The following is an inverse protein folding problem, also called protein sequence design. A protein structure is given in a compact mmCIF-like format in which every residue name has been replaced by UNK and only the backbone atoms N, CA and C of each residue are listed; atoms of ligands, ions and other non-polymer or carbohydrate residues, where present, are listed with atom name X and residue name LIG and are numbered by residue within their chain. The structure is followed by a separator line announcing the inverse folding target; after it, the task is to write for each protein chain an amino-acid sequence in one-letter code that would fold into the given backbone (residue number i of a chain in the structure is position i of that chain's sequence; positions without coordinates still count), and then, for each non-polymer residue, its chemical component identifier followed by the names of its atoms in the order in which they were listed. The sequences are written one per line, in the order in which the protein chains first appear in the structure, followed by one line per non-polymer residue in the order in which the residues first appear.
data_IF_056110358504
#
_entry.id   IF_056110358504
#
_cell.length_a   1.000
_cell.length_b   1.000
_cell.length_c   1.000
_cell.angle_alpha   90.00
_cell.angle_beta   90.00
_cell.angle_gamma   90.00
#
_symmetry.space_group_name_H-M   'P 1'
#
loop_
_entity.id
_entity.type
_entity.pdbx_description
1 polymer ?
#
# COMPACT_ATOMS: atom_id res chain seq x y z
N UNK A 1 -14.45 -61.32 13.05
CA UNK A 1 -13.36 -61.64 14.31
C UNK A 1 -12.37 -62.37 13.48
N UNK A 2 -11.40 -61.49 13.10
CA UNK A 2 -9.57 -61.98 12.95
C UNK A 2 -9.17 -60.60 13.52
N UNK A 3 -8.19 -60.52 14.60
CA UNK A 3 -7.39 -58.91 15.12
C UNK A 3 -5.98 -60.04 14.86
N UNK A 4 -5.32 -59.20 13.68
CA UNK A 4 -3.76 -59.58 13.62
C UNK A 4 -3.41 -58.26 14.33
N UNK A 5 -2.44 -58.27 15.67
CA UNK A 5 -2.00 -57.58 16.52
C UNK A 5 -0.44 -57.92 16.27
N UNK A 6 0.30 -56.67 14.92
CA UNK A 6 1.46 -56.83 15.24
C UNK A 6 1.71 -55.51 16.15
N UNK A 7 2.90 -55.79 17.45
CA UNK A 7 3.15 -55.05 18.01
C UNK A 7 4.71 -55.28 17.74
N UNK A 8 5.34 -54.02 17.19
CA UNK A 8 7.07 -53.63 17.92
C UNK A 8 7.19 -52.14 18.02
N UNK A 9 7.33 -51.71 19.19
CA UNK A 9 8.03 -50.32 19.38
C UNK A 9 9.64 -50.34 18.61
N UNK A 10 9.82 -49.29 18.10
CA UNK A 10 10.94 -48.26 18.33
C UNK A 10 11.07 -46.82 18.43
N UNK A 11 11.69 -46.24 19.54
CA UNK A 11 11.68 -45.02 19.46
C UNK A 11 12.53 -44.42 19.22
N UNK A 12 12.22 -43.14 18.27
CA UNK A 12 13.84 -41.88 17.91
C UNK A 12 13.16 -41.19 17.97
N UNK A 13 12.87 -40.40 19.32
CA UNK A 13 12.53 -39.28 19.45
C UNK A 13 13.87 -38.35 19.25
N UNK A 14 13.71 -37.78 18.10
CA UNK A 14 14.63 -36.31 17.82
C UNK A 14 13.96 -35.55 17.70
N UNK A 15 13.91 -34.91 18.72
CA UNK A 15 13.41 -33.58 18.66
C UNK A 15 14.12 -32.32 17.86
N UNK A 16 14.00 -32.10 16.67
CA UNK A 16 13.93 -30.36 16.13
C UNK A 16 12.61 -29.90 16.28
N UNK A 17 12.79 -28.96 16.94
CA UNK A 17 12.24 -27.40 17.03
C UNK A 17 12.81 -26.80 15.70
N UNK A 18 12.24 -27.08 14.54
CA UNK A 18 12.56 -26.26 13.52
C UNK A 18 11.54 -24.88 13.52
N UNK A 19 11.59 -23.93 14.41
CA UNK A 19 11.45 -22.74 14.79
C UNK A 19 11.22 -21.89 13.13
N UNK A 20 10.15 -22.33 12.34
CA UNK A 20 9.80 -21.97 11.19
C UNK A 20 9.69 -20.37 11.53
N UNK A 21 10.04 -20.12 11.24
CA UNK A 21 9.99 -18.20 10.89
C UNK A 21 9.02 -18.25 10.00
N UNK A 22 7.72 -17.22 10.05
CA UNK A 22 7.28 -17.70 8.75
C UNK A 22 7.86 -16.43 7.67
N UNK A 23 7.93 -16.94 6.68
CA UNK A 23 8.75 -16.40 5.72
C UNK A 23 8.24 -14.71 5.60
N UNK A 24 9.11 -13.69 5.89
CA UNK A 24 9.22 -12.56 6.10
C UNK A 24 9.76 -12.09 4.70
N UNK A 25 8.82 -11.34 3.98
CA UNK A 25 9.35 -10.75 2.47
C UNK A 25 9.92 -11.40 1.25
N UNK A 26 9.74 -12.76 1.13
CA UNK A 26 10.76 -13.46 -0.40
C UNK A 26 9.27 -12.41 -1.56
N UNK A 27 9.34 -10.96 -1.54
CA UNK A 27 7.95 -10.63 -2.94
C UNK A 27 8.70 -11.41 -4.16
N UNK A 28 8.00 -11.98 -4.85
CA UNK A 28 8.48 -12.36 -6.16
C UNK A 28 8.99 -11.71 -7.10
N UNK A 29 9.92 -11.82 -7.82
CA UNK A 29 10.17 -10.58 -9.00
C UNK A 29 9.15 -10.39 -10.08
N UNK A 30 8.06 -10.89 -10.02
CA UNK A 30 7.11 -10.52 -10.91
C UNK A 30 6.48 -9.35 -9.79
N UNK A 31 5.99 -9.55 -8.91
CA UNK A 31 5.48 -8.25 -8.04
C UNK A 31 6.10 -7.22 -7.56
N UNK A 32 7.63 -7.75 -7.97
CA UNK A 32 8.90 -5.99 -7.68
C UNK A 32 8.77 -5.50 -8.69
N UNK A 33 8.90 -6.13 -10.16
CA UNK A 33 8.60 -5.36 -11.35
C UNK A 33 7.69 -4.78 -11.13
N UNK A 34 6.27 -5.23 -11.08
CA UNK A 34 4.67 -4.61 -11.08
C UNK A 34 5.13 -3.12 -10.49
N UNK A 35 5.64 -3.52 -8.85
CA UNK A 35 5.74 -2.58 -8.37
C UNK A 35 6.34 -1.41 -8.70
N UNK A 36 7.19 -1.49 -9.14
CA UNK A 36 8.55 -0.93 -9.75
C UNK A 36 7.54 0.32 -11.37
N UNK A 37 6.82 -0.85 -11.90
CA UNK A 37 6.04 -0.28 -13.15
C UNK A 37 5.14 0.89 -12.80
N UNK A 38 4.46 0.59 -11.37
CA UNK A 38 3.02 1.48 -10.77
C UNK A 38 4.00 2.26 -10.20
N UNK A 39 5.07 2.47 -9.54
CA UNK A 39 5.60 3.80 -9.11
C UNK A 39 6.23 4.86 -10.30
N UNK A 40 6.33 4.08 -11.19
CA UNK A 40 7.02 4.96 -12.42
C UNK A 40 5.49 5.60 -13.02
N UNK A 41 4.25 5.01 -13.22
CA UNK A 41 3.22 5.47 -13.74
C UNK A 41 2.53 6.82 -12.59
N UNK A 42 2.83 6.91 -11.05
CA UNK A 42 2.26 7.01 -10.48
C UNK A 42 3.17 8.66 -10.55
N UNK A 43 4.63 8.49 -10.66
CA UNK A 43 5.68 9.22 -10.81
C UNK A 43 5.37 10.46 -12.11
N UNK A 44 5.01 9.47 -13.05
CA UNK A 44 4.70 10.43 -14.37
C UNK A 44 3.50 10.87 -14.43
N UNK A 45 2.41 10.49 -13.71
CA UNK A 45 1.11 10.57 -13.70
C UNK A 45 1.27 12.43 -13.08
N UNK A 46 1.64 12.59 -11.30
CA UNK A 46 1.90 13.01 -10.39
C UNK A 46 2.54 14.58 -11.38
N UNK A 47 3.89 14.12 -12.29
CA UNK A 47 4.58 15.10 -12.85
C UNK A 47 3.47 15.99 -14.35
N UNK A 48 2.93 15.58 -14.70
CA UNK A 48 2.09 15.42 -15.57
C UNK A 48 0.56 16.64 -14.74
N UNK A 49 0.57 16.44 -13.67
CA UNK A 49 -0.96 16.79 -13.00
C UNK A 49 -0.21 18.25 -12.66
N UNK A 50 1.11 18.19 -12.16
CA UNK A 50 1.71 19.43 -11.54
C UNK A 50 2.63 20.25 -13.04
N UNK A 51 2.47 19.92 -14.18
CA UNK A 51 2.45 20.48 -15.37
C UNK A 51 0.97 21.32 -15.46
N UNK A 52 0.06 20.68 -15.56
CA UNK A 52 -1.64 21.02 -15.69
C UNK A 52 -1.92 21.81 -14.97
N UNK A 53 -2.03 22.00 -13.67
CA UNK A 53 -2.75 22.16 -12.09
C UNK A 53 -1.62 23.09 -11.17
N UNK A 54 -0.47 23.02 -11.72
CA UNK A 54 0.49 23.47 -10.60
C UNK A 54 1.05 22.47 -9.82
N UNK A 55 1.93 22.28 -9.00
CA UNK A 55 2.48 21.82 -8.28
C UNK A 55 1.49 21.79 -6.87
N UNK A 56 2.08 23.23 -6.04
CA UNK A 56 1.05 23.58 -5.19
C UNK A 56 -0.34 22.91 -4.82
N UNK A 57 -0.92 23.18 -5.74
CA UNK A 57 -2.50 22.25 -6.07
C UNK A 57 -1.73 20.89 -5.74
N UNK A 58 -1.44 19.82 -6.59
CA UNK A 58 -1.13 18.90 -6.22
C UNK A 58 -0.76 17.98 -5.11
N UNK A 59 0.42 19.12 -4.37
CA UNK A 59 0.26 18.65 -3.46
C UNK A 59 -0.76 18.87 -2.09
N UNK A 60 -1.24 19.74 -2.54
CA UNK A 60 -2.30 20.14 -1.17
C UNK A 60 -3.32 19.32 -1.46
N UNK A 61 -4.05 18.51 -2.93
CA UNK A 61 -4.83 17.77 -3.00
C UNK A 61 -4.27 16.10 -2.65
N UNK A 62 -2.68 16.32 -2.43
CA UNK A 62 -2.48 14.91 -2.22
C UNK A 62 -2.59 14.56 -0.01
N UNK A 63 -2.15 16.04 0.23
CA UNK A 63 -2.11 16.05 1.68
C UNK A 63 -3.92 15.70 2.21
N UNK A 64 -4.86 16.45 1.16
CA UNK A 64 -6.13 16.31 1.56
C UNK A 64 -6.63 14.74 1.54
N UNK A 65 -6.37 14.19 0.80
CA UNK A 65 -6.45 12.83 0.60
C UNK A 65 -5.67 11.47 1.58
N UNK A 66 -4.84 12.47 2.16
CA UNK A 66 -4.02 11.50 3.07
C UNK A 66 -4.47 11.69 4.52
N UNK A 67 -5.17 12.98 4.50
CA UNK A 67 -6.26 13.46 6.06
C UNK A 67 -7.44 12.10 5.26
N UNK A 68 -7.46 12.12 4.25
CA UNK A 68 -9.21 11.39 3.97
C UNK A 68 -10.43 12.71 3.84
N UNK A 69 -9.98 14.01 3.75
CA UNK A 69 -10.78 14.77 3.92
C UNK A 69 -12.39 15.02 2.91
N UNK A 70 -13.07 14.81 3.26
CA UNK A 70 -14.26 14.60 3.08
C UNK A 70 -14.84 16.05 2.69
N UNK A 71 -15.25 16.58 1.31
CA UNK A 71 -15.93 17.65 1.31
C UNK A 71 -17.14 17.42 1.08
N UNK A 72 -18.01 17.97 1.53
CA UNK A 72 -19.67 18.02 1.44
C UNK A 72 -19.85 18.76 0.24
N UNK A 73 -21.08 18.53 -0.92
CA UNK A 73 -21.04 19.14 -1.91
C UNK A 73 -20.26 18.94 -3.36
N UNK A 74 -19.44 18.14 -2.91
CA UNK A 74 -19.45 17.05 -4.43
C UNK A 74 -17.75 17.86 -5.27
N UNK A 75 -17.58 17.83 -6.33
CA UNK A 75 -16.59 18.37 -7.27
C UNK A 75 -16.27 19.65 -7.06
N UNK A 76 -17.33 20.40 -7.74
CA UNK A 76 -17.59 21.69 -7.30
C UNK A 76 -17.07 22.41 -6.11
N UNK A 77 -17.87 21.91 -4.64
CA UNK A 77 -17.12 22.44 -3.51
C UNK A 77 -15.94 22.18 -3.61
N UNK A 78 -14.94 21.04 -3.60
CA UNK A 78 -13.97 20.40 -3.28
C UNK A 78 -13.15 21.42 -4.00
N UNK A 79 -13.33 21.85 -5.43
CA UNK A 79 -12.63 22.92 -6.13
C UNK A 79 -12.31 24.16 -5.80
N UNK A 80 -13.50 24.56 -4.93
CA UNK A 80 -13.79 25.92 -4.44
C UNK A 80 -12.71 26.18 -3.19
N UNK A 81 -13.11 24.79 -2.23
CA UNK A 81 -11.88 24.27 -1.32
C UNK A 81 -10.44 24.74 -1.44
N UNK A 82 -10.03 23.94 -2.32
CA UNK A 82 -8.55 24.12 -2.95
C UNK A 82 -7.90 25.61 -3.54
N UNK A 83 -9.42 26.16 -4.05
CA UNK A 83 -8.62 27.09 -4.72
C UNK A 83 -8.79 28.39 -3.21
N UNK A 84 -9.82 28.35 -2.45
CA UNK A 84 -9.38 29.11 -0.86
C UNK A 84 -8.26 29.13 -0.48
N UNK A 85 -7.90 27.45 -0.28
CA UNK A 85 -6.38 26.70 0.64
C UNK A 85 -5.17 27.64 -0.15
N UNK A 86 -5.28 27.08 -1.37
CA UNK A 86 -4.07 28.04 -2.29
C UNK A 86 -3.87 29.40 -1.98
N UNK A 87 -5.40 30.37 -2.01
CA UNK A 87 -5.54 31.81 -1.63
C UNK A 87 -4.75 32.03 -0.19
N UNK A 88 -5.12 31.41 0.43
CA UNK A 88 -4.74 31.54 2.06
C UNK A 88 -3.21 31.14 2.61
N UNK A 89 -2.70 30.40 1.20
CA UNK A 89 -1.27 30.22 1.43
C UNK A 89 -0.53 31.18 0.74
N UNK A 90 -1.34 32.07 0.01
CA UNK A 90 -0.26 32.92 -0.66
C UNK A 90 -0.59 34.15 0.48
N UNK A 91 -1.60 34.41 1.32
CA UNK A 91 -1.43 35.26 2.29
C UNK A 91 -0.42 35.32 3.48
N UNK A 92 -0.25 34.11 3.59
CA UNK A 92 1.11 33.95 4.87
C UNK A 92 2.29 33.81 4.32
#
# INVERSE_FOLDING_TARGET
MHVTRHTQKDSTQAAEESSGIPAADTMSQQDAEKAEVELRKSKAAKAWAAEKVGEGRVELVQLLQLHRVAVPGGPKAGHALLDALMKWRETT
#
